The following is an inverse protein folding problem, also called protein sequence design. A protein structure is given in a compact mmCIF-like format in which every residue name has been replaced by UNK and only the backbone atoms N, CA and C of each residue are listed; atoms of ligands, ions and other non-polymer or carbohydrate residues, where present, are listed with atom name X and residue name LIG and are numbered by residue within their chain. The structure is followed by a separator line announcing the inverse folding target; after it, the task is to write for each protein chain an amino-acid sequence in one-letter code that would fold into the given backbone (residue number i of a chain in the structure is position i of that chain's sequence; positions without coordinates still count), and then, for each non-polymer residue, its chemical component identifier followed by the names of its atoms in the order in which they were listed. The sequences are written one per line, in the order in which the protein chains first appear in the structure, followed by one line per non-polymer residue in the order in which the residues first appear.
data_IF_820108423532
#
_entry.id   IF_820108423532
#
_cell.length_a   1.000
_cell.length_b   1.000
_cell.length_c   1.000
_cell.angle_alpha   90.00
_cell.angle_beta   90.00
_cell.angle_gamma   90.00
#
_symmetry.space_group_name_H-M   'P 1'
#
loop_
_entity.id
_entity.type
_entity.pdbx_description
1 polymer ?
#
# COMPACT_ATOMS: atom_id res chain seq x y z
N UNK A 1 -4.20 -25.90 -22.44
CA UNK A 1 -3.28 -24.77 -21.77
C UNK A 1 -3.79 -24.78 -20.34
N UNK A 2 -3.37 -24.51 -19.28
CA UNK A 2 -3.96 -24.15 -18.20
C UNK A 2 -4.07 -22.70 -17.95
N UNK A 3 -4.81 -22.50 -16.44
CA UNK A 3 -5.61 -20.77 -16.58
C UNK A 3 -4.38 -20.65 -14.70
N UNK A 4 -4.15 -19.92 -15.12
CA UNK A 4 -3.30 -19.02 -13.58
C UNK A 4 -4.41 -18.61 -12.38
N UNK A 5 -5.14 -18.89 -11.33
CA UNK A 5 -6.47 -18.35 -11.12
C UNK A 5 -5.32 -17.00 -9.88
N UNK A 6 -5.81 -15.88 -10.63
CA UNK A 6 -5.04 -14.52 -10.13
C UNK A 6 -5.56 -13.69 -8.94
N UNK A 7 -7.32 -14.46 -8.63
CA UNK A 7 -7.81 -14.02 -7.29
C UNK A 7 -7.22 -14.81 -6.14
N UNK A 8 -6.24 -15.53 -5.78
CA UNK A 8 -5.77 -16.44 -4.29
C UNK A 8 -4.22 -15.73 -4.74
N UNK A 9 -3.55 -14.97 -5.56
CA UNK A 9 -2.30 -15.11 -5.73
C UNK A 9 -1.33 -14.01 -5.06
N UNK A 10 -0.79 -15.04 -4.00
CA UNK A 10 0.23 -14.27 -2.73
C UNK A 10 1.40 -14.77 -3.58
N UNK A 11 2.32 -13.79 -2.97
CA UNK A 11 4.59 -13.81 -2.96
C UNK A 11 3.93 -14.52 -1.84
N UNK A 12 5.54 -15.25 -1.85
CA UNK A 12 5.57 -15.89 0.08
C UNK A 12 6.37 -14.88 0.67
N UNK A 13 5.67 -14.38 1.83
CA UNK A 13 5.81 -13.18 2.74
C UNK A 13 5.06 -11.95 2.35
N UNK A 14 4.34 -12.17 1.19
CA UNK A 14 3.02 -10.88 0.62
C UNK A 14 2.09 -10.89 2.30
N UNK A 15 1.86 -9.70 3.07
CA UNK A 15 0.61 -10.20 3.65
C UNK A 15 -0.80 -9.09 2.72
N UNK A 16 -1.78 -9.42 3.04
CA UNK A 16 -2.99 -9.08 2.98
C UNK A 16 -3.78 -8.22 3.21
N UNK A 17 -4.39 -7.62 2.22
CA UNK A 17 -5.28 -6.81 2.39
C UNK A 17 -4.35 -5.15 3.30
N UNK A 18 -3.00 -4.91 2.91
CA UNK A 18 -2.41 -3.53 3.50
C UNK A 18 -2.65 -2.53 2.85
N UNK A 19 -2.17 -1.07 3.29
CA UNK A 19 -2.71 0.12 2.81
C UNK A 19 -1.73 0.16 1.40
N UNK A 20 -0.59 -0.91 1.19
CA UNK A 20 0.02 -0.87 -0.17
C UNK A 20 -0.87 -1.07 -1.12
N UNK A 21 -2.16 -2.64 -0.71
CA UNK A 21 -2.88 -2.89 -1.42
C UNK A 21 -4.13 -1.74 -2.44
N UNK A 22 -4.16 -0.71 -1.80
CA UNK A 22 -5.79 0.13 -1.78
C UNK A 22 -4.91 0.69 -3.57
N UNK A 23 -6.33 1.33 -3.84
CA UNK A 23 -6.15 1.87 -5.20
C UNK A 23 -7.30 2.97 -5.16
N UNK A 24 -6.79 4.17 -5.95
CA UNK A 24 -7.47 4.93 -5.89
C UNK A 24 -8.26 5.20 -7.60
N UNK A 25 -9.78 4.71 -7.60
CA UNK A 25 -10.13 4.80 -9.11
C UNK A 25 -10.68 6.00 -9.25
N UNK A 26 -10.27 6.98 -10.23
CA UNK A 26 -10.68 8.40 -10.44
C UNK A 26 -11.40 8.45 -12.23
N UNK A 27 -12.15 9.14 -12.31
CA UNK A 27 -12.67 9.60 -13.62
C UNK A 27 -14.55 8.83 -13.43
N UNK A 28 -15.12 8.01 -12.47
CA UNK A 28 -16.13 7.41 -12.55
C UNK A 28 -17.32 7.93 -13.15
N UNK A 29 -18.14 7.14 -13.60
CA UNK A 29 -19.33 8.18 -14.26
C UNK A 29 -20.54 7.93 -12.78
N UNK A 30 -21.21 9.43 -13.00
CA UNK A 30 -22.11 9.93 -11.78
C UNK A 30 -23.23 8.95 -11.46
N UNK A 31 -22.99 7.92 -12.33
CA UNK A 31 -24.46 7.03 -11.64
C UNK A 31 -23.96 5.90 -11.39
N UNK A 32 -23.11 5.55 -11.37
CA UNK A 32 -21.89 4.09 -10.72
C UNK A 32 -22.40 3.75 -9.56
N UNK A 33 -23.00 2.53 -9.60
CA UNK A 33 -23.42 1.81 -8.12
C UNK A 33 -21.99 1.29 -7.43
N UNK A 34 -22.22 0.92 -5.97
CA UNK A 34 -21.07 -0.10 -5.87
C UNK A 34 -21.01 -1.20 -6.24
N UNK A 35 -22.33 -1.90 -6.55
CA UNK A 35 -22.23 -3.11 -7.32
C UNK A 35 -21.38 -3.05 -8.75
N UNK A 36 -21.57 -2.20 -9.74
CA UNK A 36 -21.10 -1.67 -10.67
C UNK A 36 -19.29 -1.60 -10.69
N UNK A 37 -18.85 -1.45 -9.58
CA UNK A 37 -17.74 -0.90 -9.11
C UNK A 37 -17.19 -1.94 -8.35
N UNK A 38 -17.70 -3.26 -8.30
CA UNK A 38 -17.23 -4.33 -7.27
C UNK A 38 -16.67 -5.17 -8.41
N UNK A 39 -17.38 -5.24 -9.64
CA UNK A 39 -17.28 -5.97 -10.81
C UNK A 39 -16.38 -5.52 -12.04
N UNK A 40 -15.96 -4.63 -11.53
CA UNK A 40 -14.85 -4.08 -12.05
C UNK A 40 -13.73 -4.41 -11.68
N UNK A 41 -13.61 -5.04 -9.85
CA UNK A 41 -12.45 -5.75 -9.44
C UNK A 41 -12.81 -7.56 -9.83
N UNK A 42 -13.59 -7.51 -10.23
CA UNK A 42 -14.03 -9.01 -9.47
C UNK A 42 -13.16 -9.94 -9.90
N UNK A 43 -12.49 -9.89 -11.09
CA UNK A 43 -11.62 -10.90 -10.78
C UNK A 43 -9.88 -10.41 -10.51
N UNK A 44 -9.85 -9.92 -9.63
CA UNK A 44 -9.14 -9.40 -9.06
C UNK A 44 -9.09 -10.57 -7.39
N UNK A 45 -10.30 -10.38 -7.09
CA UNK A 45 -10.99 -11.03 -5.87
C UNK A 45 -11.48 -10.46 -4.95
N UNK A 46 -11.78 -10.77 -4.15
CA UNK A 46 -12.74 -10.38 -2.85
C UNK A 46 -11.87 -8.95 -2.26
N UNK A 47 -12.77 -7.65 -2.45
CA UNK A 47 -12.30 -6.25 -2.00
C UNK A 47 -12.38 -6.39 0.06
N UNK A 48 -11.29 -5.85 0.83
CA UNK A 48 -11.45 -5.78 1.81
C UNK A 48 -12.02 -4.11 1.96
N UNK A 49 -12.25 -3.12 1.13
CA UNK A 49 -12.66 -1.96 1.58
C UNK A 49 -13.27 -1.55 0.15
N UNK A 50 -14.07 -1.01 -0.06
CA UNK A 50 -14.84 -0.55 -1.00
C UNK A 50 -15.71 0.66 -0.65
N UNK A 51 -15.14 2.42 -1.31
CA UNK A 51 -15.82 2.85 -1.10
C UNK A 51 -16.07 3.73 -2.54
N UNK A 52 -17.55 4.72 -2.77
CA UNK A 52 -17.36 5.47 -4.15
C UNK A 52 -17.69 6.83 -3.75
N UNK A 53 -17.57 8.02 -3.90
CA UNK A 53 -18.05 8.73 -3.91
C UNK A 53 -18.29 9.47 -5.48
N UNK A 54 -19.61 9.67 -5.29
CA UNK A 54 -20.57 9.67 -6.95
C UNK A 54 -20.13 11.14 -7.61
N UNK A 55 -20.28 12.36 -6.66
CA UNK A 55 -20.66 13.74 -6.62
C UNK A 55 -19.42 13.67 -7.02
N UNK A 56 -17.93 13.52 -6.92
CA UNK A 56 -16.80 13.63 -7.50
C UNK A 56 -15.83 12.86 -8.25
N UNK A 57 -16.93 11.74 -8.62
CA UNK A 57 -16.66 10.50 -9.53
C UNK A 57 -15.00 9.75 -9.09
N UNK A 58 -14.88 9.65 -7.69
CA UNK A 58 -13.74 8.93 -7.75
C UNK A 58 -14.33 7.62 -6.74
N UNK A 59 -13.24 6.69 -6.46
CA UNK A 59 -13.85 5.94 -5.56
C UNK A 59 -12.22 5.22 -5.24
N UNK A 60 -12.24 4.14 -4.00
CA UNK A 60 -11.11 3.62 -3.48
C UNK A 60 -11.25 2.09 -2.79
N UNK A 61 -10.27 1.08 -3.67
CA UNK A 61 -10.95 -0.40 -3.24
C UNK A 61 -9.09 -0.76 -2.88
N UNK A 62 -9.24 -2.00 -1.94
CA UNK A 62 -8.24 -2.86 -1.51
C UNK A 62 -8.51 -3.60 -1.63
N UNK A 63 -7.34 -4.93 -2.43
CA UNK A 63 -7.00 -5.89 -2.99
C UNK A 63 -6.49 -6.60 -1.84
N UNK A 64 -6.25 -7.83 -2.31
CA UNK A 64 -5.73 -8.99 -1.15
C UNK A 64 -4.35 -8.53 -1.33
N UNK A 65 -3.82 -8.75 -2.54
CA UNK A 65 -2.30 -8.56 -2.49
C UNK A 65 -2.02 -7.32 -3.32
N UNK A 66 -1.00 -6.83 -3.16
CA UNK A 66 -0.46 -5.73 -4.02
C UNK A 66 -0.04 -6.22 -5.17
N UNK A 67 0.26 -7.38 -5.58
CA UNK A 67 0.32 -8.02 -7.09
C UNK A 67 -0.63 -7.95 -7.73
N UNK A 68 -1.96 -7.92 -6.81
CA UNK A 68 -3.39 -8.13 -7.22
C UNK A 68 -3.57 -6.61 -7.67
N UNK A 69 -3.08 -5.47 -7.42
CA UNK A 69 -3.36 -4.57 -7.63
C UNK A 69 -2.69 -4.24 -8.53
N UNK A 70 -1.58 -3.96 -8.69
CA UNK A 70 -0.94 -3.95 -9.81
C UNK A 70 -0.88 -4.23 -10.86
N UNK A 71 -2.26 -5.57 -11.32
CA UNK A 71 -2.71 -6.26 -12.13
C UNK A 71 -3.66 -5.40 -12.41
N UNK A 72 -4.26 -5.01 -11.83
CA UNK A 72 -5.62 -4.35 -11.39
C UNK A 72 -5.07 -3.15 -12.34
N UNK A 73 -4.33 -2.16 -11.50
CA UNK A 73 -3.78 -1.11 -12.83
C UNK A 73 -3.51 -1.23 -13.92
N UNK A 74 -2.30 -2.05 -14.07
CA UNK A 74 -2.11 -2.29 -15.24
C UNK A 74 -3.65 -2.56 -16.46
N UNK A 75 -4.20 -3.50 -16.07
CA UNK A 75 -5.22 -3.88 -16.68
C UNK A 75 -6.61 -2.54 -16.88
N UNK A 76 -6.31 -2.28 -16.25
CA UNK A 76 -8.11 -1.18 -15.89
C UNK A 76 -7.89 -0.17 -16.43
N UNK A 77 -6.25 0.81 -15.79
CA UNK A 77 -5.94 2.56 -16.34
C UNK A 77 -6.52 2.26 -17.82
N UNK A 78 -7.36 3.57 -18.04
CA UNK A 78 -7.11 3.73 -19.26
C UNK A 78 -8.83 3.24 -20.26
N UNK A 79 -9.49 2.19 -19.12
CA UNK A 79 -10.00 1.46 -19.57
C UNK A 79 -11.77 2.30 -19.37
N UNK A 80 -12.07 2.07 -20.72
CA UNK A 80 -13.53 3.04 -21.30
C UNK A 80 -14.50 2.61 -20.34
N UNK A 81 -14.96 3.08 -19.42
CA UNK A 81 -16.69 2.90 -19.09
C UNK A 81 -17.18 4.07 -19.06
N UNK A 82 -18.68 3.45 -19.72
CA UNK A 82 -19.60 4.76 -20.39
C UNK A 82 -18.84 6.03 -20.54
N UNK A 83 -18.35 6.01 -21.54
CA UNK A 83 -17.68 6.83 -22.57
C UNK A 83 -16.57 7.60 -22.00
N UNK A 84 -15.99 7.32 -20.67
CA UNK A 84 -15.21 7.58 -19.77
C UNK A 84 -14.07 6.74 -19.46
N UNK A 85 -12.83 7.48 -19.76
CA UNK A 85 -11.34 6.42 -19.08
C UNK A 85 -10.63 6.22 -17.47
N UNK A 86 -11.16 5.48 -16.97
CA UNK A 86 -10.92 5.19 -15.64
C UNK A 86 -9.57 5.57 -15.79
N UNK A 87 -9.18 6.69 -14.24
CA UNK A 87 -7.62 6.09 -14.05
C UNK A 87 -7.66 5.82 -12.80
N UNK A 88 -6.52 4.83 -12.94
CA UNK A 88 -6.22 3.81 -11.16
C UNK A 88 -4.90 4.38 -11.40
N UNK A 89 -4.74 4.90 -9.69
CA UNK A 89 -3.74 4.88 -9.06
C UNK A 89 -3.29 4.19 -7.55
N UNK A 90 -2.27 3.87 -7.18
CA UNK A 90 -1.94 3.77 -5.88
C UNK A 90 -2.47 4.47 -4.85
N UNK A 91 -3.31 4.41 -3.89
CA UNK A 91 -3.72 5.20 -3.16
C UNK A 91 -2.13 5.73 -1.90
N UNK A 92 -2.12 6.96 -1.54
CA UNK A 92 -1.34 7.69 -0.89
C UNK A 92 -1.44 6.60 0.44
N UNK A 93 -0.27 6.16 0.41
CA UNK A 93 0.16 5.58 1.72
C UNK A 93 0.01 6.48 3.13
N UNK A 94 -0.93 6.38 3.80
CA UNK A 94 -0.88 6.86 4.92
C UNK A 94 -0.19 6.84 6.31
N UNK A 95 0.34 5.28 6.32
CA UNK A 95 1.04 4.75 7.37
C UNK A 95 2.21 5.05 6.74
N UNK A 96 2.82 5.57 6.09
CA UNK A 96 4.18 5.35 5.75
C UNK A 96 5.25 6.26 6.97
N UNK A 97 6.15 5.77 7.61
CA UNK A 97 7.07 6.91 8.47
C UNK A 97 8.55 6.99 7.77
N UNK A 98 9.06 8.23 7.61
CA UNK A 98 10.39 8.29 7.24
C UNK A 98 11.36 8.81 8.78
N UNK A 99 12.45 7.73 8.28
CA UNK A 99 13.10 7.83 9.73
C UNK A 99 14.79 8.66 9.47
N UNK A 100 14.96 9.19 10.42
CA UNK A 100 16.41 10.17 10.45
C UNK A 100 17.26 9.46 11.48
N UNK A 101 19.02 10.07 11.28
CA UNK A 101 19.58 9.09 12.13
C UNK A 101 20.13 8.12 12.11
N UNK A 102 19.93 6.78 11.09
CA UNK A 102 20.08 5.67 11.26
C UNK A 102 21.71 5.40 11.31
N UNK A 103 22.07 4.49 12.30
CA UNK A 103 23.23 3.83 12.19
C UNK A 103 23.37 3.75 10.81
N UNK A 104 24.91 3.40 9.98
CA UNK A 104 25.06 2.85 8.49
C UNK A 104 25.10 1.23 9.49
N UNK A 105 24.99 0.60 10.56
CA UNK A 105 25.17 -0.99 10.31
C UNK A 105 23.63 -1.69 9.86
N UNK A 106 21.83 0.00 10.35
CA UNK A 106 21.14 -1.01 10.50
C UNK A 106 21.03 -0.97 9.39
N UNK A 107 19.90 -2.78 9.00
CA UNK A 107 19.87 -3.42 8.01
C UNK A 107 18.13 -2.88 7.89
N UNK A 108 18.06 -3.63 6.73
CA UNK A 108 16.21 -3.43 6.48
C UNK A 108 15.37 -4.23 7.38
N UNK A 109 15.90 -5.48 7.74
CA UNK A 109 15.41 -6.53 8.75
C UNK A 109 15.81 -5.54 10.25
N UNK A 110 16.64 -5.27 10.76
CA UNK A 110 16.42 -4.36 11.41
C UNK A 110 15.75 -3.57 11.82
N UNK A 111 15.45 -2.61 10.90
CA UNK A 111 14.60 -1.32 11.13
C UNK A 111 13.12 -1.71 10.91
N UNK A 112 12.78 -3.17 9.99
CA UNK A 112 11.20 -3.75 10.47
C UNK A 112 10.98 -4.44 11.55
N UNK A 113 12.03 -5.32 12.91
CA UNK A 113 12.11 -5.51 13.94
C UNK A 113 11.96 -4.89 14.75
N UNK A 114 12.77 -3.46 14.68
CA UNK A 114 12.46 -2.01 15.54
C UNK A 114 11.35 -1.31 15.50
N UNK A 115 10.75 -1.36 14.52
CA UNK A 115 9.14 -0.75 14.55
C UNK A 115 8.02 -1.86 14.88
N UNK A 116 8.39 -3.07 14.28
CA UNK A 116 7.33 -4.03 15.01
C UNK A 116 7.14 -3.98 16.22
N UNK A 117 7.37 -3.61 17.63
CA UNK A 117 6.90 -3.36 18.47
C UNK A 117 5.82 -2.66 18.28
N UNK A 118 5.31 -1.42 17.38
CA UNK A 118 4.02 -0.44 17.11
C UNK A 118 3.24 -0.94 16.26
N UNK A 119 3.25 -2.57 15.81
CA UNK A 119 2.44 -3.20 15.20
C UNK A 119 2.89 -3.48 14.22
N UNK A 120 2.33 -4.28 13.12
CA UNK A 120 2.53 -4.94 12.09
C UNK A 120 2.98 -4.00 10.96
N UNK A 121 4.47 -3.88 10.28
CA UNK A 121 5.17 -3.33 9.61
C UNK A 121 5.13 -4.09 8.36
N UNK A 122 4.54 -3.21 7.22
CA UNK A 122 4.45 -3.62 5.83
C UNK A 122 5.43 -3.72 4.96
N UNK A 123 6.55 -3.02 5.28
CA UNK A 123 7.62 -2.52 4.36
C UNK A 123 8.71 -1.88 5.23
N UNK A 124 10.14 -2.49 5.36
CA UNK A 124 11.11 -0.98 6.04
C UNK A 124 11.76 -0.94 4.68
N UNK A 125 12.66 -0.03 4.88
CA UNK A 125 13.82 0.15 4.16
C UNK A 125 15.00 1.20 4.32
N UNK A 126 16.31 0.46 4.24
CA UNK A 126 17.26 1.70 4.31
C UNK A 126 17.24 2.38 3.37
N UNK A 127 17.76 3.86 3.14
CA UNK A 127 18.03 4.32 1.81
C UNK A 127 19.49 4.34 1.67
N UNK A 128 19.83 4.12 0.62
CA UNK A 128 21.49 3.95 0.23
C UNK A 128 21.67 4.71 -0.68
N UNK A 129 22.75 5.57 -1.02
CA UNK A 129 22.97 5.87 -2.12
C UNK A 129 23.38 5.56 -3.25
N UNK A 130 24.04 6.18 -4.73
CA UNK A 130 24.05 5.70 -6.01
C UNK A 130 25.40 4.51 -5.47
N UNK A 131 26.46 4.66 -4.36
CA UNK A 131 27.18 3.48 -4.04
C UNK A 131 26.87 2.72 -3.12
N UNK A 132 25.51 2.29 -2.83
CA UNK A 132 25.61 1.42 -2.11
C UNK A 132 25.39 1.83 -0.67
N UNK A 133 25.76 3.19 -0.30
CA UNK A 133 26.06 3.00 1.06
C UNK A 133 25.25 3.96 2.28
N UNK A 134 24.81 3.60 2.99
CA UNK A 134 23.65 4.11 4.10
C UNK A 134 23.81 5.89 4.05
N UNK A 135 22.36 5.98 3.94
CA UNK A 135 22.54 7.61 3.86
C UNK A 135 21.88 7.94 5.56
N UNK A 136 22.15 7.19 6.10
CA UNK A 136 21.03 7.45 7.45
C UNK A 136 19.81 7.65 7.68
N UNK A 137 19.02 7.65 6.23
CA UNK A 137 17.58 7.95 6.44
C UNK A 137 16.85 6.04 5.77
N UNK A 138 15.71 6.24 6.57
CA UNK A 138 14.62 4.98 5.69
C UNK A 138 13.65 5.09 5.80
N UNK A 139 12.70 4.48 5.57
CA UNK A 139 11.51 4.38 5.42
C UNK A 139 10.62 3.25 6.53
N UNK A 140 9.63 3.30 6.95
CA UNK A 140 8.85 2.55 7.62
C UNK A 140 7.40 2.23 6.92
N UNK A 141 6.70 1.54 6.20
CA UNK A 141 5.51 1.61 5.68
C UNK A 141 4.92 0.67 6.86
N UNK A 142 3.83 1.12 7.60
CA UNK A 142 2.78 -0.24 8.55
C UNK A 142 1.76 -0.71 7.57
N UNK A 143 1.18 -1.58 8.14
CA UNK A 143 -0.18 -2.35 7.37
C UNK A 143 -1.31 -1.52 7.97
N UNK A 144 -1.16 -0.49 8.79
CA UNK A 144 -2.21 0.07 9.37
C UNK A 144 -2.27 1.84 9.61
N UNK A 145 -2.82 2.25 9.97
CA UNK A 145 -2.72 3.79 10.54
C UNK A 145 -2.02 4.25 12.23
N UNK A 146 -2.94 3.36 12.97
CA UNK A 146 -2.54 3.12 14.57
C UNK A 146 -1.34 2.84 14.81
N UNK A 147 -0.64 1.88 14.53
CA UNK A 147 1.21 1.67 14.52
C UNK A 147 1.76 2.70 14.38
N UNK A 148 1.46 3.77 13.15
CA UNK A 148 2.57 4.67 12.58
C UNK A 148 2.43 5.77 13.35
N UNK A 149 0.92 5.93 14.01
CA UNK A 149 0.78 7.11 14.84
C UNK A 149 1.97 6.94 16.05
N UNK A 150 1.21 5.93 16.40
CA UNK A 150 2.30 5.40 17.71
C UNK A 150 3.86 5.71 17.62
N UNK A 151 4.11 5.15 16.36
CA UNK A 151 5.65 5.37 16.43
C UNK A 151 5.80 6.55 16.12
N UNK A 152 5.48 7.37 15.48
CA UNK A 152 5.70 9.02 15.49
C UNK A 152 5.44 9.53 16.59
N UNK A 153 4.68 9.52 17.75
CA UNK A 153 4.96 9.89 19.03
C UNK A 153 5.74 9.77 19.48
N UNK A 154 6.06 8.47 19.60
CA UNK A 154 7.15 8.07 20.34
C UNK A 154 9.24 8.40 19.88
N UNK A 155 8.94 8.53 18.45
CA UNK A 155 10.22 8.95 17.70
C UNK A 155 10.72 10.64 17.98
N UNK A 156 9.31 11.35 18.10
CA UNK A 156 8.95 12.65 18.55
C UNK A 156 9.29 13.18 19.71
N UNK A 157 9.13 12.61 21.02
CA UNK A 157 9.71 12.15 22.09
C UNK A 157 10.90 12.42 21.85
N UNK A 158 12.35 11.74 21.03
CA UNK A 158 13.49 11.62 21.10
C UNK A 158 13.62 10.39 22.14
N UNK A 159 12.96 9.31 22.48
CA UNK A 159 13.22 8.58 23.13
C UNK A 159 13.31 7.12 22.82
N UNK A 160 13.43 7.12 21.31
CA UNK A 160 13.55 6.10 20.43
C UNK A 160 14.31 5.73 20.13
N UNK A 161 15.37 4.11 20.38
CA UNK A 161 16.83 4.08 20.10
C UNK A 161 16.82 2.82 19.86
N UNK A 162 17.28 2.71 18.65
CA UNK A 162 17.43 1.18 17.52
C UNK A 162 19.18 1.23 18.15
N UNK A 163 18.40 -0.53 18.74
CA UNK A 163 19.81 -1.29 19.20
C UNK A 163 19.58 -2.41 18.45
N UNK A 164 21.16 -2.94 18.01
CA UNK A 164 21.89 -3.70 17.57
C UNK A 164 22.35 -5.05 18.34
#
# INVERSE_FOLDING_TARGET
GFTIDIKSFLKPGEKSYTQRCRLFVGNLPTDITEEDFKRLFERYGEPSEVFINRDRGFGFIRLESRTLAEIAKAELDGTILKSRPLRIRFATHGAALTVKNLSPVVSNELLEQAFSQFGPVERAVVVVDDRGRATGKGFVEFAAKPPARKALERCSEGAFLLTT
#
